data_IF_720785483179
#
_entry.id   IF_720785483179
#
_cell.length_a   1.000
_cell.length_b   1.000
_cell.length_c   1.000
_cell.angle_alpha   90.00
_cell.angle_beta   90.00
_cell.angle_gamma   90.00
#
_symmetry.space_group_name_H-M   'P 1'
#
loop_
_entity.id
_entity.type
_entity.pdbx_description
1 polymer ?
#
# COMPACT_ATOMS: atom_id res chain seq x y z
N UNK A 1 -9.04 6.27 20.83
CA UNK A 1 -9.47 5.33 21.05
C UNK A 1 -9.92 4.91 19.60
N UNK A 2 -10.68 5.51 19.04
CA UNK A 2 -11.37 4.87 17.64
C UNK A 2 -10.47 4.19 16.95
N UNK A 3 -9.61 5.34 16.30
CA UNK A 3 -8.18 5.03 15.53
C UNK A 3 -7.48 3.67 15.60
N UNK A 4 -7.31 3.24 17.50
CA UNK A 4 -6.66 2.18 17.98
C UNK A 4 -7.26 0.91 17.67
N UNK A 5 -8.91 1.17 18.23
CA UNK A 5 -9.43 0.53 17.61
C UNK A 5 -9.64 -0.15 15.86
N UNK A 6 -9.72 0.63 14.86
CA UNK A 6 -9.47 0.29 13.53
C UNK A 6 -8.19 -0.48 12.71
N UNK A 7 -6.99 0.37 13.86
CA UNK A 7 -5.55 -0.53 13.43
C UNK A 7 -5.36 -1.78 13.85
N UNK A 8 -6.38 -2.21 15.39
CA UNK A 8 -5.90 -3.62 15.54
C UNK A 8 -7.34 -4.33 14.95
N UNK A 9 -8.48 -3.77 14.38
CA UNK A 9 -9.38 -4.69 13.83
C UNK A 9 -8.66 -4.47 12.42
N UNK A 10 -7.78 -4.13 11.57
CA UNK A 10 -7.19 -4.06 10.07
C UNK A 10 -5.88 -5.14 10.36
N UNK A 11 -5.06 -5.02 11.46
CA UNK A 11 -4.34 -5.78 11.44
C UNK A 11 -4.96 -7.32 12.13
N UNK A 12 -6.12 -7.71 12.82
CA UNK A 12 -6.39 -8.77 13.07
C UNK A 12 -7.25 -9.45 11.46
N UNK A 13 -7.99 -8.61 10.78
CA UNK A 13 -8.18 -8.95 9.70
C UNK A 13 -7.31 -9.59 8.61
N UNK A 14 -6.12 -8.76 8.69
CA UNK A 14 -4.94 -9.49 7.94
C UNK A 14 -4.34 -10.86 8.56
N UNK A 15 -4.28 -10.84 9.82
CA UNK A 15 -3.80 -11.89 10.44
C UNK A 15 -4.94 -13.51 10.21
N UNK A 16 -6.16 -12.68 9.81
CA UNK A 16 -7.40 -14.09 9.37
C UNK A 16 -7.41 -14.27 8.22
N UNK A 17 -7.13 -13.31 7.24
CA UNK A 17 -6.77 -13.28 5.98
C UNK A 17 -5.17 -14.25 5.24
N UNK A 18 -4.54 -14.16 6.19
CA UNK A 18 -3.16 -15.14 6.02
C UNK A 18 -3.14 -16.40 6.64
N UNK A 19 -4.00 -16.57 7.28
CA UNK A 19 -4.38 -17.47 8.62
C UNK A 19 -5.46 -18.16 7.78
N UNK A 20 -6.35 -17.88 6.73
CA UNK A 20 -6.98 -18.40 5.75
C UNK A 20 -6.39 -18.87 4.64
N UNK A 21 -5.71 -18.26 4.18
CA UNK A 21 -4.77 -18.26 3.14
C UNK A 21 -3.57 -19.67 3.33
N UNK A 22 -3.13 -19.61 4.66
CA UNK A 22 -1.79 -20.72 5.13
C UNK A 22 -2.53 -22.37 5.48
N UNK A 23 -3.72 -22.08 5.80
CA UNK A 23 -4.81 -23.57 5.67
C UNK A 23 -5.25 -24.15 4.57
N UNK A 24 -5.87 -22.79 3.33
CA UNK A 24 -5.99 -23.34 1.99
C UNK A 24 -4.76 -24.21 1.46
N UNK A 25 -3.83 -23.78 1.82
CA UNK A 25 -2.26 -24.35 1.39
C UNK A 25 -1.58 -25.32 2.29
N UNK A 26 -2.70 -25.99 3.20
CA UNK A 26 -1.81 -26.98 4.23
C UNK A 26 -0.22 -26.88 5.01
N UNK A 27 0.52 -25.89 4.88
CA UNK A 27 1.63 -25.43 5.01
C UNK A 27 1.64 -25.12 6.59
N UNK A 28 2.90 -25.39 7.54
CA UNK A 28 3.24 -25.23 8.62
C UNK A 28 3.26 -23.85 8.79
N UNK A 29 3.02 -23.09 9.89
CA UNK A 29 3.60 -21.43 9.82
C UNK A 29 4.70 -20.93 9.55
N UNK A 30 6.02 -22.06 10.09
CA UNK A 30 7.38 -21.33 10.07
C UNK A 30 7.50 -21.97 8.62
N UNK A 31 7.07 -22.68 7.52
CA UNK A 31 7.11 -22.87 6.65
C UNK A 31 6.39 -21.67 5.57
N UNK A 32 4.83 -21.10 5.86
CA UNK A 32 4.31 -20.25 5.63
C UNK A 32 5.29 -19.08 5.48
N UNK A 33 5.96 -18.44 6.85
CA UNK A 33 6.34 -17.48 6.54
C UNK A 33 7.64 -17.22 6.26
N UNK A 34 8.65 -18.36 5.58
CA UNK A 34 10.05 -18.91 4.73
C UNK A 34 9.01 -18.16 3.59
N UNK A 35 8.38 -18.93 3.02
CA UNK A 35 7.94 -18.52 1.72
C UNK A 35 6.86 -17.45 1.83
N UNK A 36 6.36 -17.21 2.40
CA UNK A 36 6.13 -15.38 2.45
C UNK A 36 7.54 -14.51 2.47
N UNK A 37 8.30 -14.76 3.52
CA UNK A 37 9.79 -13.80 3.44
C UNK A 37 10.09 -14.51 2.11
N UNK A 38 10.40 -15.38 1.67
CA UNK A 38 11.16 -15.55 0.29
C UNK A 38 10.71 -15.41 -0.71
N UNK A 39 9.20 -14.80 -1.13
CA UNK A 39 8.61 -14.49 -1.76
C UNK A 39 8.69 -13.18 -1.86
N UNK A 40 8.65 -12.12 -0.79
CA UNK A 40 8.79 -10.93 -0.25
C UNK A 40 10.02 -10.34 -1.08
N UNK A 41 11.29 -11.35 -0.89
CA UNK A 41 12.60 -11.20 -1.32
C UNK A 41 12.64 -11.51 -3.01
N UNK A 42 12.00 -12.91 -2.99
CA UNK A 42 11.79 -12.93 -4.52
C UNK A 42 10.94 -12.07 -5.52
N UNK A 43 9.77 -11.41 -4.59
CA UNK A 43 9.31 -10.58 -5.40
C UNK A 43 10.07 -8.91 -5.70
N UNK A 44 10.99 -8.72 -4.65
CA UNK A 44 12.44 -7.80 -4.82
C UNK A 44 13.15 -8.25 -5.71
N UNK A 45 13.55 -9.44 -5.65
CA UNK A 45 14.34 -10.43 -6.76
C UNK A 45 13.65 -10.87 -8.28
N UNK A 46 12.47 -10.69 -8.34
CA UNK A 46 11.96 -11.00 -9.78
C UNK A 46 11.58 -10.05 -10.47
N UNK A 47 11.66 -8.70 -9.32
CA UNK A 47 11.74 -7.35 -9.90
C UNK A 47 13.23 -6.80 -10.28
N UNK A 48 14.14 -8.14 -9.89
CA UNK A 48 15.55 -8.39 -10.44
C UNK A 48 15.70 -8.83 -11.71
N UNK A 49 14.83 -9.59 -12.01
CA UNK A 49 15.09 -10.05 -13.19
C UNK A 49 14.16 -10.00 -14.48
N UNK A 50 13.31 -9.46 -14.05
CA UNK A 50 12.56 -8.54 -15.15
C UNK A 50 13.40 -7.69 -15.81
N UNK A 51 14.61 -7.43 -15.45
CA UNK A 51 15.96 -6.69 -16.19
C UNK A 51 16.98 -6.95 -16.76
N UNK A 52 16.40 -8.32 -17.48
CA UNK A 52 17.44 -8.59 -18.31
C UNK A 52 17.62 -7.90 -19.74
N UNK A 53 17.31 -6.96 -19.90
CA UNK A 53 17.89 -5.37 -20.86
C UNK A 53 19.02 -5.03 -19.65
N UNK A 54 19.81 -4.23 -20.59
CA UNK A 54 21.18 -3.63 -20.17
C UNK A 54 21.36 -2.41 -20.00
N UNK A 55 20.35 -1.73 -19.29
CA UNK A 55 19.89 -0.11 -20.02
C UNK A 55 19.83 0.51 -18.44
N UNK A 56 20.58 1.09 -17.60
CA UNK A 56 20.42 2.19 -16.66
C UNK A 56 18.78 2.72 -15.91
N UNK A 57 18.21 2.70 -16.90
CA UNK A 57 17.25 3.32 -17.02
C UNK A 57 16.53 1.90 -16.20
N UNK A 58 16.29 0.47 -16.42
CA UNK A 58 15.82 -0.27 -16.25
C UNK A 58 15.91 -0.57 -14.17
N UNK A 59 17.59 -0.26 -14.09
CA UNK A 59 17.88 -0.72 -12.49
C UNK A 59 17.23 0.71 -11.67
N UNK A 60 17.63 2.18 -12.40
CA UNK A 60 17.01 3.01 -11.48
C UNK A 60 15.93 2.52 -10.99
N UNK A 61 14.62 2.72 -11.91
CA UNK A 61 13.36 2.25 -10.96
C UNK A 61 12.95 1.55 -10.49
N UNK A 62 14.04 -0.29 -10.29
CA UNK A 62 14.06 -0.74 -9.59
C UNK A 62 14.26 -0.23 -7.84
N UNK A 63 15.88 -0.01 -8.08
CA UNK A 63 16.08 0.75 -7.00
C UNK A 63 15.16 1.48 -5.95
N UNK A 64 14.38 2.76 -6.74
CA UNK A 64 13.86 3.35 -6.46
C UNK A 64 12.68 2.64 -5.93
N UNK A 65 12.10 2.32 -6.58
CA UNK A 65 10.89 1.19 -5.73
C UNK A 65 11.05 0.49 -4.31
N UNK A 66 12.44 -0.41 -5.04
CA UNK A 66 13.03 -1.12 -3.45
C UNK A 66 12.88 -0.78 -2.43
N UNK A 67 13.70 1.19 -2.59
CA UNK A 67 13.69 1.78 -1.90
C UNK A 67 12.79 2.39 -0.70
N UNK A 68 11.21 2.38 -1.69
CA UNK A 68 10.17 3.13 -1.50
C UNK A 68 9.79 1.91 -0.49
N UNK A 69 9.34 1.11 -0.82
CA UNK A 69 9.20 0.14 0.17
C UNK A 69 9.96 -0.70 1.39
N UNK A 70 10.71 -0.02 1.31
CA UNK A 70 11.52 -0.22 2.76
C UNK A 70 11.63 0.79 3.16
N UNK A 71 11.11 2.29 3.03
CA UNK A 71 11.03 3.24 3.77
C UNK A 71 9.95 3.39 4.35
N UNK A 72 8.85 2.46 3.25
CA UNK A 72 7.28 2.42 3.58
C UNK A 72 6.80 1.63 4.98
N UNK A 73 8.15 0.50 5.56
CA UNK A 73 7.49 -0.63 6.30
C UNK A 73 8.64 -0.02 7.36
N UNK A 74 9.66 1.22 7.10
CA UNK A 74 10.24 2.21 8.39
C UNK A 74 8.97 2.91 8.92
N UNK A 75 8.23 3.31 8.00
CA UNK A 75 7.10 4.51 8.76
C UNK A 75 6.11 3.57 9.14
N UNK A 76 5.39 2.17 8.56
CA UNK A 76 4.88 2.07 9.12
C UNK A 76 5.06 1.53 10.87
N UNK A 77 6.24 0.78 10.82
CA UNK A 77 6.80 0.24 12.06
C UNK A 77 6.79 1.32 12.99
N UNK A 78 7.05 2.21 12.56
CA UNK A 78 7.78 3.80 13.60
C UNK A 78 6.44 4.60 13.62
N UNK A 79 5.46 4.10 13.06
CA UNK A 79 4.18 4.78 13.66
C UNK A 79 2.88 3.63 14.36
N UNK A 80 2.98 2.46 13.70
CA UNK A 80 1.96 1.51 14.53
C UNK A 80 2.57 1.01 15.91
N UNK A 81 3.70 0.92 16.21
CA UNK A 81 4.40 0.19 17.31
C UNK A 81 3.77 1.27 18.49
N UNK A 82 4.03 2.41 18.33
CA UNK A 82 3.56 3.12 19.62
C UNK A 82 1.90 3.38 19.15
N UNK A 83 1.09 3.61 18.74
CA UNK A 83 -0.23 3.29 18.58
C UNK A 83 -0.97 2.15 19.46
N UNK A 84 -0.15 1.04 18.96
CA UNK A 84 -0.53 -0.08 19.62
C UNK A 84 -0.26 -0.56 21.13
N UNK A 85 0.40 0.31 21.31
CA UNK A 85 1.15 0.39 22.89
C UNK A 85 0.49 1.57 23.65
N UNK A 86 -0.36 2.04 23.19
CA UNK A 86 -1.55 3.25 23.59
C UNK A 86 -0.49 4.16 24.28
N UNK A 87 0.63 4.36 23.22
CA UNK A 87 1.21 5.45 23.25
C UNK A 87 1.26 6.75 22.29
N UNK A 88 1.64 8.17 22.93
CA UNK A 88 1.76 8.96 21.49
C UNK A 88 3.35 8.67 20.94
N UNK A 89 3.48 9.20 19.65
CA UNK A 89 4.56 8.34 18.65
C UNK A 89 5.64 9.73 19.05
N UNK A 90 6.47 9.11 19.69
CA UNK A 90 7.60 10.43 20.83
C UNK A 90 8.79 9.65 20.31
N UNK A 91 9.79 10.09 20.95
CA UNK A 91 11.72 10.46 20.54
C UNK A 91 12.03 9.22 19.69
N UNK A 92 12.65 8.33 19.91
CA UNK A 92 13.37 7.72 18.34
C UNK A 92 12.51 6.81 16.80
N UNK A 93 10.86 6.54 17.94
CA UNK A 93 10.14 6.59 16.97
C UNK A 93 9.63 7.95 15.77
N UNK A 94 9.75 9.01 16.09
CA UNK A 94 9.18 10.23 15.52
C UNK A 94 10.49 10.30 15.00
N UNK A 95 11.70 10.41 14.96
CA UNK A 95 12.31 10.96 14.23
C UNK A 95 12.92 9.91 13.26
N UNK A 96 12.68 8.56 13.29
CA UNK A 96 12.63 7.83 12.42
C UNK A 96 11.23 8.03 11.29
N UNK A 97 10.40 7.77 12.09
CA UNK A 97 9.20 8.32 11.18
C UNK A 97 9.19 9.80 10.35
N UNK A 98 9.91 10.77 10.77
CA UNK A 98 10.58 12.26 10.53
C UNK A 98 11.22 12.21 9.36
N UNK A 99 12.82 11.41 9.28
CA UNK A 99 13.52 10.75 8.25
C UNK A 99 12.97 9.87 6.95
N UNK A 100 12.44 9.09 7.59
CA UNK A 100 12.22 8.24 6.56
C UNK A 100 10.54 8.74 5.36
N UNK A 101 9.89 9.69 5.94
CA UNK A 101 8.89 10.47 5.07
C UNK A 101 9.44 10.98 4.02
N UNK A 102 10.56 11.93 4.16
CA UNK A 102 10.58 12.44 2.78
C UNK A 102 11.53 11.70 1.85
N UNK A 103 12.54 10.53 2.02
CA UNK A 103 12.97 10.14 1.47
C UNK A 103 11.58 9.20 0.44
N UNK A 104 11.18 8.46 1.50
CA UNK A 104 9.77 7.86 0.82
C UNK A 104 8.90 8.19 -0.27
N UNK A 105 8.69 9.93 0.30
CA UNK A 105 7.79 10.58 -0.65
C UNK A 105 8.18 10.77 -1.82
N UNK A 106 9.84 11.02 -2.36
CA UNK A 106 10.41 11.22 -3.33
C UNK A 106 10.56 10.44 -4.11
N UNK A 107 10.45 9.05 -3.69
CA UNK A 107 10.94 7.57 -4.16
C UNK A 107 9.31 7.43 -4.91
N UNK A 108 8.63 6.93 -3.89
CA UNK A 108 7.08 7.07 -4.44
C UNK A 108 6.78 8.04 -5.73
N UNK A 109 6.98 9.37 -6.09
CA UNK A 109 6.72 10.30 -6.57
C UNK A 109 7.47 9.99 -7.68
N UNK A 110 8.73 9.48 -7.88
CA UNK A 110 9.37 8.96 -8.84
C UNK A 110 9.10 7.83 -9.67
N UNK A 111 8.51 7.01 -9.11
CA UNK A 111 7.75 5.29 -9.17
C UNK A 111 6.76 5.47 -9.88
N UNK A 112 5.48 6.74 -9.40
CA UNK A 112 4.32 6.71 -9.63
C UNK A 112 4.46 7.80 -11.47
N UNK A 113 5.33 8.76 -11.34
CA UNK A 113 5.49 8.95 -12.67
C UNK A 113 6.43 7.81 -13.77
N UNK A 114 7.13 7.30 -13.32
CA UNK A 114 7.80 6.54 -14.38
C UNK A 114 6.62 4.94 -14.44
N UNK A 115 5.60 4.92 -13.47
CA UNK A 115 4.43 3.72 -14.28
C UNK A 115 3.23 4.07 -13.76
N UNK A 116 2.70 5.28 -14.14
CA UNK A 116 1.87 6.32 -14.59
C UNK A 116 1.11 5.79 -15.78
N UNK A 117 1.51 5.19 -16.71
CA UNK A 117 1.23 5.24 -18.39
C UNK A 117 1.37 4.14 -18.43
N UNK A 118 1.87 3.13 -17.62
CA UNK A 118 1.38 1.49 -17.64
C UNK A 118 0.40 1.47 -16.63
N UNK A 119 -0.27 2.06 -15.92
CA UNK A 119 -1.30 1.90 -15.16
C UNK A 119 -3.15 2.65 -15.65
N UNK A 120 -2.74 3.20 -17.29
CA UNK A 120 -4.27 3.62 -17.53
C UNK A 120 -4.96 3.23 -17.88
N UNK A 121 -6.24 3.00 -17.21
CA UNK A 121 -7.29 2.89 -17.99
C UNK A 121 -8.05 2.25 -19.37
N UNK A 122 -8.09 1.66 -19.99
CA UNK A 122 -8.31 0.96 -21.15
C UNK A 122 -9.56 0.89 -21.70
N UNK A 123 -10.48 1.37 -23.15
CA UNK A 123 -11.53 1.22 -22.88
C UNK A 123 -12.53 0.43 -22.62
N UNK A 124 -11.64 -1.06 -22.69
CA UNK A 124 -12.43 -2.30 -22.21
C UNK A 124 -12.98 -2.33 -21.07
N UNK A 125 -11.78 -1.88 -20.02
CA UNK A 125 -11.92 -1.72 -18.59
C UNK A 125 -12.98 -0.68 -18.30
N UNK A 126 -12.74 0.67 -19.16
CA UNK A 126 -13.84 1.30 -18.56
C UNK A 126 -15.81 1.46 -19.20
N UNK A 127 -15.73 0.69 -20.24
CA UNK A 127 -16.90 -0.38 -20.35
C UNK A 127 -17.01 -1.18 -19.28
N UNK A 128 -16.02 -2.13 -18.44
CA UNK A 128 -16.41 -2.88 -17.57
C UNK A 128 -17.00 -2.27 -16.61
N UNK A 129 -16.62 -1.20 -16.19
CA UNK A 129 -16.66 -0.23 -15.26
C UNK A 129 -18.23 0.18 -15.31
N UNK A 130 -18.48 1.15 -16.53
CA UNK A 130 -19.71 1.73 -17.10
C UNK A 130 -21.15 0.49 -16.96
N UNK A 131 -20.63 -0.84 -17.48
CA UNK A 131 -21.77 -1.76 -17.56
C UNK A 131 -22.00 -2.49 -15.84
N UNK A 132 -20.91 -3.01 -15.15
CA UNK A 132 -21.01 -2.79 -13.64
C UNK A 132 -21.92 -1.84 -12.48
N UNK A 133 -21.62 -0.93 -13.08
CA UNK A 133 -22.63 0.66 -12.53
C UNK A 133 -24.07 0.39 -12.71
N UNK A 134 -24.04 0.59 -14.22
CA UNK A 134 -25.63 0.54 -14.80
C UNK A 134 -26.07 -1.19 -14.72
N UNK A 135 -25.32 -1.94 -13.91
CA UNK A 135 -25.93 -3.28 -13.81
C UNK A 135 -27.16 -3.47 -12.64
N UNK A 136 -27.87 -2.73 -12.19
CA UNK A 136 -29.23 -3.03 -11.85
C UNK A 136 -30.11 -4.15 -12.74
N UNK A 137 -29.56 -4.59 -14.12
CA UNK A 137 -30.66 -5.10 -15.06
C UNK A 137 -29.79 -6.47 -15.97
N UNK A 138 -28.54 -6.37 -15.72
CA UNK A 138 -28.16 -8.04 -16.36
C UNK A 138 -27.41 -8.91 -15.60
N UNK A 139 -28.10 -10.18 -15.21
CA UNK A 139 -27.55 -11.09 -14.38
C UNK A 139 -26.03 -11.80 -15.04
N UNK A 140 -25.49 -11.56 -16.02
CA UNK A 140 -24.51 -11.80 -16.74
C UNK A 140 -23.18 -11.55 -16.29
N UNK A 141 -21.92 -12.35 -15.70
CA UNK A 141 -21.71 -12.54 -15.36
C UNK A 141 -20.15 -12.25 -16.50
N UNK A 142 -19.65 -10.41 -16.21
CA UNK A 142 -19.31 -10.23 -17.00
C UNK A 142 -17.69 -10.23 -16.63
N UNK A 143 -17.23 -10.88 -17.34
CA UNK A 143 -15.56 -11.40 -16.88
C UNK A 143 -14.58 -9.80 -16.82
N UNK A 144 -13.96 -9.70 -15.83
CA UNK A 144 -13.34 -8.83 -15.12
C UNK A 144 -11.80 -9.08 -15.86
N UNK A 145 -11.62 -7.82 -16.59
CA UNK A 145 -10.11 -7.57 -17.29
C UNK A 145 -8.71 -7.92 -15.84
N UNK A 146 -7.96 -9.28 -16.40
CA UNK A 146 -6.92 -9.56 -15.40
C UNK A 146 -5.82 -8.26 -14.80
N UNK A 147 -5.90 -7.33 -15.37
CA UNK A 147 -5.29 -6.37 -15.02
C UNK A 147 -5.87 -5.16 -13.95
N UNK A 148 -6.94 -4.76 -14.03
CA UNK A 148 -8.06 -3.66 -14.06
C UNK A 148 -7.97 -3.67 -12.30
N UNK A 149 -7.99 -5.11 -11.70
CA UNK A 149 -7.60 -4.79 -10.22
C UNK A 149 -6.28 -4.05 -9.58
N UNK A 150 -5.23 -4.31 -10.98
CA UNK A 150 -4.00 -3.92 -10.10
C UNK A 150 -3.98 -2.43 -10.36
N UNK A 151 -4.45 -2.00 -11.32
CA UNK A 151 -4.80 -0.46 -11.72
C UNK A 151 -5.70 0.31 -10.78
N UNK A 152 -6.74 0.01 -10.24
CA UNK A 152 -7.56 0.42 -9.05
C UNK A 152 -6.81 0.82 -8.05
N UNK A 153 -5.75 -0.78 -7.54
CA UNK A 153 -5.15 -0.32 -6.44
C UNK A 153 -3.62 0.41 -6.68
N UNK A 154 -3.50 0.74 -7.89
CA UNK A 154 -2.52 1.83 -7.98
C UNK A 154 -2.93 3.54 -7.98
N UNK A 155 -4.31 3.75 -8.50
CA UNK A 155 -4.77 4.94 -8.13
C UNK A 155 -5.35 5.24 -6.79
N UNK A 156 -5.76 3.98 -6.20
CA UNK A 156 -6.15 4.51 -4.87
C UNK A 156 -5.05 4.49 -4.00
N UNK A 157 -4.26 3.86 -4.05
CA UNK A 157 -2.52 4.14 -3.45
C UNK A 157 -1.98 5.60 -4.17
N UNK A 158 -2.03 5.96 -4.99
CA UNK A 158 -1.41 7.36 -5.35
C UNK A 158 -2.50 8.51 -4.47
N UNK A 159 -3.60 8.45 -4.68
CA UNK A 159 -4.74 9.56 -4.39
C UNK A 159 -4.26 9.14 -2.82
N UNK A 160 -3.94 8.17 -1.81
CA UNK A 160 -4.31 7.94 -0.33
C UNK A 160 -2.58 8.74 0.49
N UNK A 161 -1.93 8.30 -0.98
CA UNK A 161 -0.25 8.67 -0.43
C UNK A 161 -0.16 10.33 -0.60
N UNK A 162 -0.93 11.22 -1.92
CA UNK A 162 -1.07 12.30 -1.91
C UNK A 162 -1.53 12.83 -0.64
N UNK A 163 -2.89 12.67 -0.31
CA UNK A 163 -4.04 12.92 0.86
C UNK A 163 -2.96 12.71 2.58
N UNK A 164 -2.01 11.43 2.54
CA UNK A 164 -1.24 11.68 3.91
C UNK A 164 0.04 12.69 3.42
N UNK A 165 0.33 12.93 2.74
CA UNK A 165 1.53 14.38 2.59
C UNK A 165 0.90 15.27 2.89
N UNK A 166 -0.26 15.65 2.14
CA UNK A 166 -0.72 17.05 1.93
C UNK A 166 -1.47 17.45 3.41
N UNK A 167 -2.45 16.21 3.93
CA UNK A 167 -2.37 16.68 5.28
C UNK A 167 -1.95 16.93 6.60
N UNK A 168 -0.28 16.26 6.61
CA UNK A 168 0.97 15.95 7.59
C UNK A 168 1.65 17.58 7.41
N UNK A 169 1.73 17.76 5.70
CA UNK A 169 2.69 19.02 6.02
C UNK A 169 1.58 20.57 5.84
N UNK A 170 0.35 19.75 5.92
CA UNK A 170 -0.59 21.20 6.47
C UNK A 170 -1.10 21.06 7.87
N UNK A 171 -0.59 20.05 8.89
CA UNK A 171 -1.02 20.56 9.72
C UNK A 171 0.32 21.27 10.70
N UNK A 172 1.15 20.76 9.97
CA UNK A 172 2.69 21.48 10.62
C UNK A 172 2.42 23.11 10.43
N UNK A 173 1.41 23.63 9.49
CA UNK A 173 2.10 25.35 9.55
C UNK A 173 0.38 25.55 10.34
N UNK A 174 0.65 26.43 11.12
CA UNK A 174 -0.28 27.67 11.75
C UNK A 174 -1.50 28.20 10.98
N UNK A 175 -2.06 27.30 10.09
CA UNK A 175 -2.76 28.09 8.74
C UNK A 175 -3.98 27.99 8.93
N UNK A 176 -4.13 26.31 10.09
CA UNK A 176 -5.68 25.98 10.55
C UNK A 176 -5.43 26.27 12.14
N UNK A 177 -6.49 26.36 12.69
CA UNK A 177 -6.86 26.62 14.37
C UNK A 177 -6.56 25.08 14.72
N UNK A 178 -6.68 24.88 15.88
CA UNK A 178 -6.26 23.62 16.86
C UNK A 178 -6.91 22.49 16.11
N UNK A 179 -8.58 23.18 15.98
CA UNK A 179 -9.77 21.62 15.52
C UNK A 179 -9.59 21.53 14.02
N UNK A 180 -8.88 22.29 13.45
CA UNK A 180 -8.01 22.11 11.68
C UNK A 180 -6.87 21.07 12.53
N UNK A 181 -5.86 21.46 12.75
CA UNK A 181 -5.14 20.67 12.60
C UNK A 181 -5.04 19.12 13.58
N UNK A 182 -5.70 19.30 14.51
CA UNK A 182 -6.74 17.50 14.76
C UNK A 182 -7.13 17.12 13.51
N UNK A 183 -7.85 17.63 12.66
CA UNK A 183 -8.51 17.29 11.39
C UNK A 183 -7.74 16.72 10.34
N UNK A 184 -6.80 17.82 10.36
CA UNK A 184 -5.86 16.83 9.46
C UNK A 184 -4.64 15.89 9.71
N UNK A 185 -4.36 15.64 10.77
CA UNK A 185 -3.67 14.75 12.02
C UNK A 185 -4.67 13.15 12.09
N UNK A 186 -5.98 13.81 11.41
CA UNK A 186 -7.01 12.17 11.43
C UNK A 186 -7.00 12.15 10.16
N UNK A 187 -6.90 12.60 8.90
CA UNK A 187 -6.97 12.82 7.98
C UNK A 187 -5.70 11.55 7.55
N UNK A 188 -4.30 12.13 8.08
CA UNK A 188 -3.34 11.05 7.78
C UNK A 188 -2.88 10.30 8.79
N UNK A 189 -3.92 9.86 9.16
CA UNK A 189 -3.96 8.60 10.02
C UNK A 189 -4.67 7.89 9.31
N UNK A 190 -6.12 8.30 8.94
CA UNK A 190 -6.90 7.14 8.25
C UNK A 190 -6.59 6.96 6.91
N UNK A 191 -6.09 7.90 6.29
CA UNK A 191 -5.53 8.09 5.11
C UNK A 191 -3.78 6.38 4.81
N UNK A 192 -3.05 6.49 5.67
CA UNK A 192 -2.06 5.50 6.14
C UNK A 192 -2.87 4.24 5.95
N UNK A 193 -4.12 4.30 6.91
CA UNK A 193 -4.96 2.90 6.76
C UNK A 193 -5.30 2.40 5.49
N UNK A 194 -5.90 3.28 4.98
CA UNK A 194 -6.14 2.88 4.11
C UNK A 194 -4.80 2.23 2.98
N UNK A 195 -3.75 2.97 3.07
CA UNK A 195 -2.97 2.62 2.36
C UNK A 195 -2.06 1.10 2.92
N UNK A 196 -2.02 1.03 3.86
CA UNK A 196 -1.56 -0.75 4.36
C UNK A 196 -2.41 -1.39 3.76
N UNK A 197 -3.81 -1.05 4.25
CA UNK A 197 -4.77 -2.02 3.37
C UNK A 197 -4.34 -2.60 1.90
N UNK A 198 -4.99 -1.46 1.17
CA UNK A 198 -4.17 -1.54 -0.31
C UNK A 198 -3.04 -2.06 -0.42
N UNK A 199 -2.13 -1.99 0.25
CA UNK A 199 -0.66 -2.87 0.19
C UNK A 199 -0.45 -4.38 0.55
N UNK A 200 -1.51 -4.11 1.56
CA UNK A 200 -1.32 -5.82 2.05
C UNK A 200 -2.99 -6.53 1.07
N UNK A 201 -3.72 -6.17 0.87
CA UNK A 201 -4.66 -6.78 -0.54
C UNK A 201 -3.88 -7.26 -1.79
N UNK A 202 -2.79 -5.92 -2.14
CA UNK A 202 -2.13 -6.30 -3.63
C UNK A 202 -0.94 -7.19 -3.42
N UNK A 203 -0.78 -7.34 -2.23
CA UNK A 203 0.69 -8.48 -1.69
C UNK A 203 -0.08 -9.89 -1.71
N UNK A 204 -1.23 -9.53 -1.07
CA UNK A 204 -1.43 -11.24 -1.15
C UNK A 204 -2.47 -11.59 -2.14
N UNK A 205 -3.00 -10.57 -3.21
CA UNK A 205 -3.62 -11.31 -4.14
C UNK A 205 -2.25 -11.72 -5.40
N UNK A 206 -1.65 -10.97 -5.05
CA UNK A 206 -0.73 -11.73 -5.80
C UNK A 206 0.43 -13.00 -5.82
N UNK A 207 -0.11 -13.34 -4.87
CA UNK A 207 0.63 -15.02 -4.09
C UNK A 207 -0.89 -15.59 -4.41
N UNK A 208 -2.05 -15.43 -5.26
CA UNK A 208 -2.76 -16.20 -5.10
C UNK A 208 -3.31 -16.24 -7.07
N UNK A 209 -2.44 -15.54 -7.74
CA UNK A 209 -2.03 -15.58 -9.49
C UNK A 209 -0.90 -16.78 -9.59
N UNK A 210 -0.51 -17.17 -8.83
CA UNK A 210 0.32 -18.08 -9.24
C UNK A 210 0.53 -19.53 -9.15
N UNK A 211 -0.73 -20.17 -8.76
CA UNK A 211 -1.02 -21.13 -8.73
C UNK A 211 -1.99 -21.64 -9.78
#
# INVERSE_FOLDING_TARGET
MIYQILVILVIVFFIILILQKRNSEKTGFREFSRNFLKEMIDQIKSFKEISKTNNGFGFLKKSVFSLAVLMFFILVLSSMLPVISGNAMSGLFLILHLLAAPVFVICVTVFVVLKAHDFQFSNAELKYLLDKMNSNVSKEKVKEPESFRLKVYFWIFVLFVITAILSVLLSMYPIFGTNGQITLLDIHRYSVLVLLSVFGFALVNKFAQKN
#
